data_IF_701760683253
#
_entry.id   IF_701760683253
#
_cell.length_a   1.000
_cell.length_b   1.000
_cell.length_c   1.000
_cell.angle_alpha   90.00
_cell.angle_beta   90.00
_cell.angle_gamma   90.00
#
_symmetry.space_group_name_H-M   'P 1'
#
loop_
_entity.id
_entity.type
_entity.pdbx_description
1 polymer ?
#
# COMPACT_ATOMS: atom_id res chain seq x y z
N UNK A 1 22.26 6.09 -16.96
CA UNK A 1 21.76 6.42 -15.54
C UNK A 1 21.81 5.24 -14.88
N UNK A 2 21.32 5.59 -13.79
CA UNK A 2 21.53 5.04 -12.32
C UNK A 2 20.83 3.43 -12.79
N UNK A 3 19.84 3.43 -13.18
CA UNK A 3 19.16 2.08 -13.59
C UNK A 3 19.69 0.74 -14.89
N UNK A 4 20.59 1.60 -15.32
CA UNK A 4 21.12 1.09 -16.29
C UNK A 4 22.85 0.08 -15.95
N UNK A 5 23.16 0.84 -15.31
CA UNK A 5 24.20 0.45 -14.14
C UNK A 5 24.06 -0.31 -13.58
N UNK A 6 22.48 -0.68 -12.58
CA UNK A 6 22.30 -1.37 -12.05
C UNK A 6 21.85 -2.93 -12.26
N UNK A 7 21.18 -2.51 -13.61
CA UNK A 7 20.71 -3.46 -14.67
C UNK A 7 22.42 -4.77 -15.23
N UNK A 8 23.22 -4.11 -15.12
CA UNK A 8 24.63 -4.61 -15.98
C UNK A 8 25.20 -5.56 -14.62
N UNK A 9 24.76 -4.77 -13.45
CA UNK A 9 25.67 -5.13 -12.18
C UNK A 9 24.46 -6.61 -11.65
N UNK A 10 23.04 -6.42 -11.76
CA UNK A 10 22.54 -7.20 -11.33
C UNK A 10 22.76 -8.31 -12.22
N UNK A 11 22.91 -8.42 -13.81
CA UNK A 11 22.90 -9.48 -14.37
C UNK A 11 24.67 -10.06 -14.53
N UNK A 12 25.70 -9.17 -14.03
CA UNK A 12 26.78 -9.99 -13.27
C UNK A 12 26.41 -10.70 -12.06
N UNK A 13 25.35 -10.93 -11.55
CA UNK A 13 24.98 -11.82 -10.40
C UNK A 13 25.17 -10.77 -9.27
N UNK A 14 24.73 -9.90 -8.79
CA UNK A 14 25.03 -8.82 -7.43
C UNK A 14 23.44 -8.65 -7.14
N UNK A 15 23.45 -8.66 -6.23
CA UNK A 15 22.49 -7.90 -5.44
C UNK A 15 22.34 -6.30 -5.14
N UNK A 16 22.11 -5.62 -5.82
CA UNK A 16 22.05 -4.31 -6.32
C UNK A 16 21.26 -3.37 -5.50
N UNK A 17 21.43 -2.49 -4.47
CA UNK A 17 20.61 -1.35 -4.20
C UNK A 17 21.16 0.04 -4.73
N UNK A 18 20.52 0.88 -4.37
CA UNK A 18 20.94 2.35 -4.77
C UNK A 18 20.97 3.37 -3.20
N UNK A 19 22.27 3.70 -3.18
CA UNK A 19 22.96 4.95 -2.38
C UNK A 19 22.19 5.64 -2.80
N UNK A 20 22.02 6.73 -1.80
CA UNK A 20 21.58 8.19 -1.64
C UNK A 20 22.52 8.81 -0.90
N UNK A 21 22.82 10.20 -0.92
CA UNK A 21 24.06 10.46 -0.44
C UNK A 21 23.25 11.18 0.86
N UNK A 22 23.93 10.67 2.27
CA UNK A 22 23.06 11.37 3.71
C UNK A 22 23.40 12.67 3.94
N UNK A 23 22.37 13.82 4.41
CA UNK A 23 22.41 14.73 4.08
C UNK A 23 22.54 15.03 6.12
N UNK A 24 22.12 14.01 7.29
CA UNK A 24 21.65 14.35 8.53
C UNK A 24 21.26 12.77 8.69
N UNK A 25 21.56 12.57 10.11
CA UNK A 25 22.42 11.26 11.13
C UNK A 25 20.87 10.82 11.31
N UNK A 26 20.06 10.28 10.15
CA UNK A 26 18.47 9.81 9.96
C UNK A 26 18.87 8.53 10.32
N UNK A 27 17.97 7.90 11.55
CA UNK A 27 18.04 6.68 12.11
C UNK A 27 17.14 5.59 11.78
N UNK A 28 16.22 6.17 10.76
CA UNK A 28 14.98 5.29 10.32
C UNK A 28 15.39 4.25 9.29
N UNK A 29 16.44 5.20 8.66
CA UNK A 29 17.53 4.17 7.45
C UNK A 29 18.39 3.41 6.98
N UNK A 30 18.42 2.53 6.68
CA UNK A 30 20.00 1.63 6.40
C UNK A 30 20.87 2.72 5.83
N UNK A 31 22.15 2.51 6.51
CA UNK A 31 23.47 2.77 5.86
C UNK A 31 24.11 1.84 5.43
N UNK A 32 24.95 2.22 3.79
CA UNK A 32 25.65 1.18 3.18
C UNK A 32 26.90 2.02 2.70
N UNK A 33 28.26 1.48 3.48
CA UNK A 33 29.57 1.64 3.27
C UNK A 33 30.04 1.28 2.15
N UNK A 34 30.37 2.23 1.55
CA UNK A 34 30.95 2.33 -0.23
C UNK A 34 32.12 1.54 -0.14
N UNK A 35 32.34 0.74 -0.76
CA UNK A 35 33.66 -0.39 -1.20
C UNK A 35 34.06 0.16 -2.82
N UNK A 36 34.74 -0.85 -2.88
CA UNK A 36 35.91 -0.65 -3.93
C UNK A 36 34.87 -0.48 -5.45
N UNK A 37 34.73 0.15 -6.04
CA UNK A 37 34.33 0.08 -7.54
C UNK A 37 34.13 -0.89 -8.18
N UNK A 38 33.35 -1.08 -8.94
CA UNK A 38 32.96 -2.29 -10.08
C UNK A 38 33.11 -1.48 -10.96
N UNK A 39 33.45 -2.89 -12.56
CA UNK A 39 33.28 -2.13 -13.75
C UNK A 39 32.43 -1.61 -14.51
N UNK A 40 31.05 -1.81 -14.19
CA UNK A 40 29.77 -1.46 -14.24
C UNK A 40 29.54 -0.15 -13.72
N UNK A 41 30.38 0.71 -12.63
CA UNK A 41 30.15 2.15 -12.68
C UNK A 41 29.28 1.70 -10.95
N UNK A 42 28.75 0.60 -10.72
CA UNK A 42 28.24 0.03 -9.05
C UNK A 42 29.48 1.01 -8.20
N UNK A 43 29.51 0.23 -7.04
CA UNK A 43 30.78 0.02 -5.78
C UNK A 43 30.38 -1.43 -5.09
N UNK A 44 30.94 -2.14 -4.68
CA UNK A 44 30.92 -3.08 -3.71
C UNK A 44 30.02 -2.33 -2.38
N UNK A 45 29.58 -3.28 -1.61
CA UNK A 45 29.24 -3.02 -0.51
C UNK A 45 30.15 -3.52 0.17
N UNK A 46 30.65 -2.84 1.34
CA UNK A 46 31.58 -3.35 2.49
C UNK A 46 30.89 -3.56 3.56
N UNK A 47 30.10 -2.91 4.19
CA UNK A 47 29.12 -3.24 5.07
C UNK A 47 28.11 -2.17 5.11
N UNK A 48 26.71 -3.04 5.53
CA UNK A 48 25.16 -2.60 5.38
C UNK A 48 24.77 -2.66 7.37
N UNK A 49 24.37 -1.17 7.25
CA UNK A 49 23.64 -1.28 8.63
C UNK A 49 22.15 -0.99 8.54
N UNK A 50 21.38 -1.28 9.07
CA UNK A 50 20.38 -1.68 9.33
C UNK A 50 19.55 -0.45 10.54
N UNK A 51 19.26 0.86 10.29
CA UNK A 51 18.28 1.20 11.08
C UNK A 51 19.78 1.95 12.86
N UNK A 52 20.93 2.46 12.69
CA UNK A 52 21.48 2.69 13.55
C UNK A 52 20.95 3.34 14.52
N UNK A 53 21.66 3.85 15.27
CA UNK A 53 21.67 4.05 16.59
C UNK A 53 21.65 5.67 16.12
N UNK A 54 21.90 6.61 16.86
CA UNK A 54 21.91 8.12 16.45
C UNK A 54 23.56 8.63 16.86
N UNK A 55 23.87 7.75 17.85
CA UNK A 55 25.75 8.25 17.55
C UNK A 55 26.52 7.32 16.42
N UNK A 56 25.82 6.03 16.21
CA UNK A 56 27.05 5.44 14.79
C UNK A 56 26.25 6.26 13.36
N UNK A 57 25.19 6.36 13.31
CA UNK A 57 24.76 7.58 12.24
C UNK A 57 25.53 8.80 12.20
N UNK A 58 25.67 9.57 13.21
CA UNK A 58 26.69 11.03 13.57
C UNK A 58 27.58 10.49 13.12
N UNK A 59 28.34 9.00 13.11
CA UNK A 59 29.93 8.75 13.21
C UNK A 59 29.62 8.49 11.87
N UNK A 60 28.70 8.05 11.35
CA UNK A 60 29.05 7.47 9.63
C UNK A 60 28.58 8.85 8.79
N UNK A 61 27.74 9.57 8.90
CA UNK A 61 27.92 10.77 8.24
C UNK A 61 29.25 11.78 8.41
N UNK A 62 29.31 11.61 9.73
CA UNK A 62 31.26 12.45 9.67
C UNK A 62 32.12 11.64 9.16
N UNK A 63 32.34 10.45 8.94
CA UNK A 63 33.37 9.65 8.58
C UNK A 63 32.99 10.08 7.10
N UNK A 64 31.94 10.03 6.26
CA UNK A 64 31.54 10.25 4.78
C UNK A 64 31.98 8.99 4.27
N UNK A 65 32.05 8.89 3.13
CA UNK A 65 31.62 7.28 2.22
C UNK A 65 30.73 6.22 2.52
N UNK A 66 29.41 6.57 3.46
CA UNK A 66 28.51 6.11 3.38
C UNK A 66 27.29 6.57 2.86
N UNK A 67 26.36 6.01 2.36
CA UNK A 67 25.43 6.26 1.30
C UNK A 67 23.74 5.45 2.34
N UNK A 68 22.98 6.26 2.33
CA UNK A 68 21.36 6.14 2.91
C UNK A 68 21.06 4.46 2.04
N UNK A 69 20.87 3.85 1.91
CA UNK A 69 19.93 2.75 1.73
C UNK A 69 18.09 2.99 1.08
N UNK A 70 17.80 2.80 -0.39
CA UNK A 70 17.06 4.04 -0.78
C UNK A 70 15.50 2.67 -0.29
N UNK A 71 16.21 1.72 0.13
CA UNK A 71 15.11 0.62 0.07
C UNK A 71 14.59 0.08 -1.73
N UNK A 72 15.37 0.27 -2.41
CA UNK A 72 15.18 -0.24 -3.72
C UNK A 72 16.26 -1.05 -4.35
N UNK A 73 15.71 -2.35 -4.64
CA UNK A 73 17.07 -3.46 -4.87
C UNK A 73 16.18 -3.59 -6.66
N UNK A 74 17.55 -3.87 -6.82
CA UNK A 74 17.45 -4.72 -8.55
C UNK A 74 18.76 -6.05 -8.31
N UNK A 75 18.10 -7.19 -8.25
CA UNK A 75 18.84 -8.60 -8.88
C UNK A 75 17.67 -9.68 -10.18
N UNK A 76 18.57 -10.44 -10.13
CA UNK A 76 17.49 -11.61 -10.70
C UNK A 76 17.38 -12.23 -9.65
N UNK A 77 15.99 -12.99 -10.22
CA UNK A 77 15.31 -14.16 -9.63
C UNK A 77 16.18 -15.42 -9.10
N UNK A 78 16.58 -16.17 -9.53
CA UNK A 78 17.94 -16.69 -9.29
C UNK A 78 18.75 -16.75 -8.55
N UNK A 79 19.09 -14.83 -8.36
CA UNK A 79 20.22 -14.99 -7.45
C UNK A 79 19.69 -14.93 -6.02
N UNK A 80 18.52 -13.86 -6.31
CA UNK A 80 17.83 -13.62 -4.62
C UNK A 80 17.45 -14.72 -4.17
N UNK A 81 16.88 -15.75 -4.72
CA UNK A 81 16.55 -17.07 -4.49
C UNK A 81 17.51 -18.12 -3.95
N UNK A 82 18.70 -17.49 -3.91
CA UNK A 82 20.15 -18.16 -3.87
C UNK A 82 20.63 -17.71 -2.50
N UNK A 83 20.41 -16.69 -2.72
CA UNK A 83 20.43 -15.64 -1.00
C UNK A 83 19.61 -16.14 -0.12
N UNK A 84 18.58 -15.83 -0.32
CA UNK A 84 16.97 -16.55 0.39
C UNK A 84 17.34 -18.00 1.34
N UNK A 85 17.63 -19.03 0.38
CA UNK A 85 18.06 -20.07 0.44
C UNK A 85 19.28 -20.34 2.04
N UNK A 86 20.23 -19.20 1.58
CA UNK A 86 21.77 -19.49 2.44
C UNK A 86 21.08 -18.60 3.77
N UNK A 87 20.47 -17.32 3.86
CA UNK A 87 20.52 -16.77 4.87
C UNK A 87 18.97 -16.43 5.93
N UNK A 88 18.00 -16.86 5.16
CA UNK A 88 16.97 -16.81 4.98
C UNK A 88 15.95 -18.35 5.35
N UNK A 89 16.86 -19.63 4.96
CA UNK A 89 16.02 -20.41 5.29
C UNK A 89 14.49 -20.90 5.44
N UNK A 90 14.30 -20.31 6.66
CA UNK A 90 13.01 -20.52 7.20
C UNK A 90 11.37 -19.65 6.29
N UNK A 91 11.94 -18.35 5.57
CA UNK A 91 11.29 -17.49 4.61
C UNK A 91 11.44 -18.21 3.47
N UNK A 92 12.35 -18.77 2.81
CA UNK A 92 12.45 -19.16 1.24
C UNK A 92 11.20 -20.85 1.60
N UNK A 93 11.33 -21.61 2.62
CA UNK A 93 10.29 -22.56 2.96
C UNK A 93 9.31 -22.25 2.47
N UNK A 94 8.69 -21.25 3.73
CA UNK A 94 7.81 -20.59 3.71
C UNK A 94 7.08 -20.38 2.38
N UNK A 95 7.53 -19.69 1.93
CA UNK A 95 7.19 -19.00 0.54
C UNK A 95 6.95 -19.83 -0.70
N UNK A 96 7.82 -20.47 -0.49
CA UNK A 96 7.59 -22.08 -1.27
C UNK A 96 6.74 -22.52 -0.98
N UNK A 97 6.46 -23.39 0.22
CA UNK A 97 5.45 -24.02 0.54
C UNK A 97 3.79 -22.86 0.09
N UNK A 98 3.68 -21.68 0.62
CA UNK A 98 2.44 -21.00 0.11
C UNK A 98 2.33 -20.75 -1.30
N UNK A 99 3.06 -20.89 -2.12
CA UNK A 99 3.42 -20.78 -3.89
C UNK A 99 2.99 -22.18 -4.12
N UNK A 100 3.15 -22.94 -3.45
CA UNK A 100 2.79 -24.49 -4.48
C UNK A 100 1.39 -24.69 -3.77
N UNK A 101 0.96 -24.13 -3.03
CA UNK A 101 -0.49 -24.23 -2.49
C UNK A 101 -1.41 -23.46 -3.01
N UNK A 102 -0.93 -22.80 -3.59
CA UNK A 102 -1.56 -21.27 -3.54
C UNK A 102 -2.89 -21.87 -5.08
N UNK A 103 -3.47 -21.05 -4.88
CA UNK A 103 -5.25 -21.24 -5.61
C UNK A 103 -5.24 -19.57 -6.37
N UNK A 104 -6.09 -19.86 -7.31
CA UNK A 104 -6.72 -18.64 -8.33
C UNK A 104 -7.56 -18.17 -7.54
N UNK A 105 -7.52 -17.18 -7.13
CA UNK A 105 -8.55 -16.14 -6.99
C UNK A 105 -8.91 -15.08 -7.81
N UNK A 106 -9.52 -14.97 -8.97
CA UNK A 106 -9.91 -14.45 -10.14
C UNK A 106 -8.67 -13.79 -10.84
N UNK A 107 -8.22 -12.96 -11.09
CA UNK A 107 -7.17 -12.67 -11.23
C UNK A 107 -5.68 -12.55 -10.79
N UNK A 108 -6.06 -12.89 -9.81
CA UNK A 108 -4.85 -13.14 -8.72
C UNK A 108 -4.71 -14.54 -8.25
N UNK A 109 -2.96 -14.47 -7.86
CA UNK A 109 -2.51 -15.36 -7.50
C UNK A 109 -2.86 -15.54 -5.80
N UNK A 110 -3.66 -16.54 -5.20
CA UNK A 110 -3.86 -16.00 -3.26
C UNK A 110 -2.81 -17.35 -3.07
N UNK A 111 -1.68 -16.86 -2.39
CA UNK A 111 -0.88 -17.91 -1.52
C UNK A 111 -2.02 -18.21 -0.33
N UNK A 112 -1.56 -19.41 -0.12
CA UNK A 112 -1.80 -20.21 0.85
C UNK A 112 -1.46 -19.65 2.33
N UNK A 113 -2.35 -19.31 2.98
CA UNK A 113 -2.69 -18.66 4.12
C UNK A 113 -1.56 -18.79 5.36
N UNK A 114 -2.01 -20.21 5.57
CA UNK A 114 -1.70 -21.06 6.59
C UNK A 114 0.29 -21.17 6.24
N UNK A 115 0.52 -21.38 5.42
CA UNK A 115 2.04 -21.65 4.44
C UNK A 115 2.38 -20.31 4.65
N UNK A 116 1.82 -19.21 4.08
CA UNK A 116 2.45 -17.82 4.22
C UNK A 116 2.79 -17.06 5.54
N UNK A 117 2.18 -17.74 6.84
CA UNK A 117 1.96 -17.19 8.32
C UNK A 117 3.21 -17.42 8.69
N UNK A 118 3.53 -18.97 8.18
CA UNK A 118 4.73 -19.33 9.07
C UNK A 118 5.80 -18.83 8.54
N UNK A 119 5.90 -17.76 7.96
CA UNK A 119 7.08 -16.80 7.37
C UNK A 119 7.51 -16.00 8.77
N UNK A 120 8.75 -15.75 8.98
CA UNK A 120 9.28 -15.03 9.65
C UNK A 120 8.90 -13.68 9.24
N UNK A 121 8.45 -12.75 10.24
CA UNK A 121 8.72 -11.33 10.24
C UNK A 121 9.76 -10.65 10.15
N UNK A 122 10.92 -10.64 9.15
CA UNK A 122 11.64 -9.88 8.53
C UNK A 122 12.37 -9.43 7.53
N UNK A 123 12.96 -8.00 7.57
CA UNK A 123 13.06 -7.21 6.63
C UNK A 123 13.84 -7.73 5.39
N UNK A 124 14.34 -7.52 4.00
CA UNK A 124 15.16 -7.87 3.32
C UNK A 124 16.74 -7.19 3.50
N UNK A 125 16.58 -6.33 4.49
CA UNK A 125 17.89 -5.56 4.78
C UNK A 125 18.26 -6.79 5.77
N UNK A 126 17.97 -7.28 7.13
CA UNK A 126 18.15 -8.05 7.92
C UNK A 126 18.23 -9.27 7.15
N UNK A 127 17.41 -9.99 6.66
CA UNK A 127 17.24 -11.44 6.38
C UNK A 127 18.61 -11.39 5.65
N UNK A 128 18.76 -10.62 4.27
CA UNK A 128 19.74 -11.03 3.03
C UNK A 128 20.81 -9.83 3.44
N UNK A 129 20.63 -8.51 3.20
CA UNK A 129 21.72 -7.28 2.67
C UNK A 129 22.22 -7.26 3.81
N UNK A 130 22.53 -7.40 5.25
CA UNK A 130 23.31 -7.61 6.21
C UNK A 130 24.76 -8.55 6.43
N UNK A 131 23.95 -9.71 5.55
CA UNK A 131 24.70 -10.93 5.61
C UNK A 131 25.47 -11.03 4.10
N UNK A 132 24.89 -11.03 3.51
CA UNK A 132 25.60 -11.20 1.91
C UNK A 132 26.76 -10.64 1.32
N UNK A 133 27.90 -11.09 1.26
CA UNK A 133 29.25 -10.39 0.56
C UNK A 133 28.63 -10.04 -0.77
N UNK A 134 27.87 -10.75 -1.59
CA UNK A 134 27.17 -9.90 -2.83
C UNK A 134 26.63 -9.05 -3.57
N UNK A 135 26.19 -8.00 -2.70
CA UNK A 135 25.91 -6.79 -2.39
C UNK A 135 26.39 -5.59 -3.55
N UNK A 136 25.66 -4.96 -4.40
CA UNK A 136 26.32 -3.64 -4.98
C UNK A 136 25.92 -2.57 -4.53
N UNK A 137 26.35 -1.59 -4.64
CA UNK A 137 25.16 -0.06 -4.37
C UNK A 137 25.42 0.65 -5.21
N UNK A 138 24.38 1.33 -6.15
CA UNK A 138 24.23 2.39 -7.08
C UNK A 138 24.32 3.86 -6.50
N UNK A 139 25.57 4.52 -6.46
CA UNK A 139 25.64 6.17 -6.08
C UNK A 139 24.57 6.30 -6.95
N UNK A 140 23.47 7.11 -6.18
CA UNK A 140 22.81 8.17 -6.61
C UNK A 140 22.24 9.12 -6.47
N UNK A 141 22.01 10.38 -7.60
CA UNK A 141 21.68 11.70 -7.36
C UNK A 141 20.92 12.36 -7.44
N UNK A 142 19.35 11.28 -7.40
CA UNK A 142 18.16 11.73 -7.90
C UNK A 142 17.43 12.26 -6.17
N UNK A 143 16.61 13.28 -6.27
CA UNK A 143 15.35 13.30 -5.28
C UNK A 143 14.92 12.42 -4.64
N UNK A 144 15.28 11.46 -3.23
CA UNK A 144 14.68 10.47 -2.91
C UNK A 144 14.41 10.78 -1.63
N UNK A 145 13.31 10.23 -1.35
CA UNK A 145 12.42 10.26 0.00
C UNK A 145 11.40 9.18 0.34
N UNK A 146 11.58 8.31 1.18
CA UNK A 146 10.72 7.01 1.61
C UNK A 146 9.53 7.35 1.96
N UNK A 147 8.98 8.42 1.79
CA UNK A 147 7.45 9.07 2.42
C UNK A 147 6.81 8.11 3.47
N UNK A 148 7.81 8.02 4.32
CA UNK A 148 7.74 6.88 5.50
C UNK A 148 6.98 7.98 6.41
N UNK A 149 6.61 9.07 6.60
CA UNK A 149 5.96 9.88 7.96
C UNK A 149 5.43 11.31 6.94
N UNK A 150 4.94 12.17 7.81
CA UNK A 150 4.01 12.86 7.62
C UNK A 150 5.24 14.48 7.33
N UNK A 151 5.87 14.39 7.87
CA UNK A 151 7.10 15.21 7.77
C UNK A 151 7.77 15.24 6.08
N UNK A 152 7.92 14.01 5.86
CA UNK A 152 8.23 13.68 4.62
C UNK A 152 7.23 14.37 3.19
N UNK A 153 6.17 14.30 3.79
CA UNK A 153 5.15 14.88 2.94
C UNK A 153 5.13 16.65 2.62
N UNK A 154 5.18 16.83 4.02
CA UNK A 154 5.35 18.27 4.34
C UNK A 154 6.43 18.88 3.54
N UNK A 155 7.49 18.06 3.82
CA UNK A 155 8.80 18.68 3.00
C UNK A 155 8.80 18.66 1.43
N UNK A 156 8.05 17.77 1.22
CA UNK A 156 7.77 17.62 -0.51
C UNK A 156 6.26 18.36 -1.00
N UNK A 157 5.92 19.34 -0.07
CA UNK A 157 4.89 19.99 -0.35
C UNK A 157 4.87 21.31 -0.82
N UNK A 158 3.74 22.13 -1.70
CA UNK A 158 4.04 23.32 -2.18
C UNK A 158 3.91 24.07 -0.70
N UNK A 159 4.50 24.88 -0.36
CA UNK A 159 4.28 25.78 1.10
C UNK A 159 3.67 27.16 0.82
N UNK A 160 3.00 27.40 1.77
CA UNK A 160 2.13 28.86 1.63
C UNK A 160 3.27 30.06 2.43
N UNK A 161 3.17 31.18 2.53
CA UNK A 161 3.79 32.01 3.21
C UNK A 161 3.95 32.20 4.55
N UNK A 162 3.35 31.38 5.11
CA UNK A 162 3.49 30.57 7.01
C UNK A 162 4.30 29.20 6.72
N UNK A 163 4.86 28.34 5.99
CA UNK A 163 5.07 27.67 5.84
C UNK A 163 4.19 26.57 6.08
N UNK A 164 3.16 26.67 5.77
CA UNK A 164 2.19 25.41 5.98
C UNK A 164 1.71 24.62 4.50
N UNK A 165 1.52 23.35 4.69
CA UNK A 165 1.33 22.60 3.32
C UNK A 165 -0.45 22.08 3.58
N UNK A 166 -0.92 22.63 2.36
CA UNK A 166 -2.51 22.09 2.45
C UNK A 166 -3.16 21.91 1.38
N UNK A 167 -3.80 20.45 1.64
CA UNK A 167 -4.50 19.58 0.81
C UNK A 167 -5.81 19.36 0.91
N UNK A 168 -6.60 19.68 0.01
CA UNK A 168 -8.12 19.49 0.24
C UNK A 168 -8.75 20.65 0.54
N UNK A 169 -9.75 20.60 1.33
CA UNK A 169 -10.57 21.39 2.39
C UNK A 169 -10.03 21.57 3.44
N UNK A 170 -9.64 22.90 3.82
CA UNK A 170 -8.68 23.37 4.41
C UNK A 170 -9.17 25.05 5.00
N UNK A 171 -9.16 25.38 6.25
CA UNK A 171 -9.12 26.44 6.34
C UNK A 171 -7.59 26.69 7.37
N UNK A 172 -6.96 27.67 7.08
CA UNK A 172 -5.75 28.16 8.67
C UNK A 172 -5.63 29.31 8.72
N UNK A 173 -5.81 29.61 10.27
CA UNK A 173 -5.73 30.81 10.72
C UNK A 173 -4.55 30.82 11.76
N UNK A 174 -3.70 31.79 11.83
CA UNK A 174 -2.70 31.81 12.23
C UNK A 174 -1.97 30.38 13.14
N UNK A 175 -1.71 29.67 11.56
CA UNK A 175 -1.16 28.72 11.56
C UNK A 175 0.45 28.28 10.98
N UNK A 176 1.31 27.75 11.72
CA UNK A 176 2.36 27.76 10.97
C UNK A 176 3.48 26.34 10.58
N UNK A 177 4.13 26.35 9.79
CA UNK A 177 4.94 25.00 9.50
C UNK A 177 4.05 23.69 9.87
N UNK A 178 2.61 23.67 9.27
CA UNK A 178 1.91 22.41 9.59
C UNK A 178 1.53 21.99 8.38
N UNK A 179 1.74 20.62 8.32
CA UNK A 179 1.00 19.59 7.24
C UNK A 179 -0.83 19.50 7.64
N UNK A 180 -1.83 19.93 6.79
CA UNK A 180 -3.15 19.87 6.86
C UNK A 180 -3.72 19.41 5.46
N UNK A 181 -4.14 17.73 5.79
CA UNK A 181 -4.40 17.23 5.04
C UNK A 181 -6.32 16.22 4.87
N UNK A 182 -6.86 16.66 4.08
CA UNK A 182 -8.15 16.04 4.07
C UNK A 182 -8.71 15.49 2.72
N UNK A 183 -9.42 14.20 2.83
CA UNK A 183 -9.86 13.55 1.61
C UNK A 183 -11.67 14.22 1.51
N UNK A 184 -12.22 14.34 2.64
CA UNK A 184 -13.40 14.05 3.22
C UNK A 184 -13.90 15.29 3.96
N UNK A 185 -13.81 15.75 5.22
CA UNK A 185 -14.37 16.88 6.06
C UNK A 185 -13.57 18.12 5.59
N UNK A 186 -13.97 19.19 6.20
CA UNK A 186 -13.50 20.47 5.83
C UNK A 186 -12.52 20.48 7.28
N UNK A 187 -11.34 20.64 7.19
CA UNK A 187 -10.49 21.03 8.47
C UNK A 187 -9.94 22.61 8.68
N UNK A 188 -10.69 23.03 10.15
CA UNK A 188 -10.29 24.22 10.42
C UNK A 188 -9.06 24.17 11.41
N UNK A 189 -7.98 24.82 11.34
CA UNK A 189 -6.69 24.69 12.06
C UNK A 189 -6.45 26.19 12.34
N UNK A 190 -6.34 26.31 13.81
CA UNK A 190 -6.13 27.92 14.52
C UNK A 190 -5.06 27.80 15.35
N UNK A 191 -4.01 29.15 15.31
CA UNK A 191 -3.16 29.00 16.34
C UNK A 191 -1.98 27.85 16.24
N UNK A 192 -2.09 26.88 15.60
CA UNK A 192 -1.31 25.72 16.11
C UNK A 192 0.24 26.36 15.31
N UNK A 193 1.27 25.62 15.73
CA UNK A 193 2.72 25.40 14.87
C UNK A 193 3.13 24.22 14.92
N UNK A 194 3.91 23.93 13.93
CA UNK A 194 5.03 21.97 13.65
C UNK A 194 3.78 20.81 13.59
N UNK A 195 2.17 21.16 13.80
CA UNK A 195 1.27 19.90 13.34
C UNK A 195 1.09 19.12 12.22
N UNK A 196 0.64 17.90 12.09
CA UNK A 196 0.39 17.14 11.15
C UNK A 196 -1.35 17.30 11.47
N UNK A 197 -1.82 17.58 10.66
CA UNK A 197 -3.92 17.27 10.75
C UNK A 197 -4.32 16.40 9.41
N UNK A 198 -4.06 15.34 9.94
CA UNK A 198 -4.78 14.74 8.32
C UNK A 198 -6.15 13.52 8.78
N UNK A 199 -7.04 14.44 8.04
CA UNK A 199 -8.31 13.26 7.89
C UNK A 199 -8.47 12.51 7.24
N UNK A 200 -8.87 11.74 6.78
CA UNK A 200 -8.89 10.49 6.05
C UNK A 200 -10.46 9.81 6.13
N UNK A 201 -11.40 8.97 5.41
CA UNK A 201 -12.27 8.97 5.53
C UNK A 201 -13.27 7.99 6.87
N UNK A 202 -12.55 7.81 7.59
CA UNK A 202 -12.75 6.84 9.09
C UNK A 202 -12.17 7.28 10.03
N UNK A 203 -11.10 8.19 10.04
CA UNK A 203 -10.04 9.01 11.45
C UNK A 203 -9.30 10.43 10.65
N UNK A 204 -9.07 10.89 12.28
CA UNK A 204 -8.47 12.25 12.18
C UNK A 204 -7.35 11.80 12.91
N UNK A 205 -6.12 12.03 12.11
CA UNK A 205 -5.03 12.18 12.85
C UNK A 205 -4.10 13.34 12.97
N UNK A 206 -4.09 13.43 14.75
CA UNK A 206 -3.41 15.23 15.06
C UNK A 206 -1.74 14.85 15.80
N UNK A 207 -1.17 15.32 15.65
CA UNK A 207 0.72 15.19 16.24
C UNK A 207 1.20 15.93 15.68
N UNK A 208 2.54 15.98 16.96
CA UNK A 208 3.36 17.21 16.00
C UNK A 208 4.20 16.59 14.88
N UNK A 209 4.50 17.28 14.04
CA UNK A 209 4.99 17.17 12.34
C UNK A 209 6.42 16.29 13.10
N UNK A 210 7.53 17.07 13.79
CA UNK A 210 8.43 16.02 14.24
C UNK A 210 8.63 15.06 14.89
N UNK A 211 7.32 14.51 15.32
CA UNK A 211 7.52 13.20 15.50
C UNK A 211 6.29 12.32 14.83
N UNK A 212 6.06 12.98 13.81
CA UNK A 212 5.48 11.69 12.13
C UNK A 212 5.68 10.72 12.25
N UNK A 213 6.97 9.82 12.89
CA UNK A 213 7.77 8.71 12.44
C UNK A 213 7.40 8.00 13.32
N UNK A 214 7.01 8.27 14.36
CA UNK A 214 6.22 7.60 15.40
C UNK A 214 4.83 7.15 15.54
N UNK A 215 4.04 6.95 14.40
CA UNK A 215 2.70 7.06 13.76
C UNK A 215 2.59 5.36 14.20
N UNK A 216 3.67 4.80 13.99
CA UNK A 216 3.89 3.26 13.91
C UNK A 216 3.18 3.22 15.11
N UNK A 217 3.52 3.33 16.19
CA UNK A 217 3.72 3.22 17.67
C UNK A 217 1.82 3.31 17.89
N UNK A 218 1.24 4.28 18.12
CA UNK A 218 -0.22 5.07 17.57
C UNK A 218 -0.76 3.99 17.14
N UNK A 219 -0.61 3.77 15.47
CA UNK A 219 -1.65 2.23 14.97
C UNK A 219 -1.27 1.25 16.13
N UNK A 220 -0.09 0.94 16.99
CA UNK A 220 0.10 -0.61 17.48
C UNK A 220 -1.18 -0.55 18.68
N UNK A 221 -1.33 1.30 19.54
CA UNK A 221 -2.15 0.99 20.48
C UNK A 221 -3.96 0.86 20.14
N UNK A 222 -4.19 1.37 18.85
CA UNK A 222 -5.01 1.86 17.93
C UNK A 222 -5.70 -0.40 17.49
N UNK A 223 -4.73 -0.31 17.41
CA UNK A 223 -4.86 -1.91 16.94
C UNK A 223 -5.38 -3.24 18.39
N UNK A 224 -4.30 -2.88 19.73
CA UNK A 224 -4.50 -3.29 20.94
C UNK A 224 -6.36 -3.67 21.02
N UNK A 225 -6.42 -2.18 20.95
CA UNK A 225 -8.30 -2.06 21.48
C UNK A 225 -9.06 -2.73 20.59
N UNK A 226 -10.07 -3.57 21.22
CA UNK A 226 -11.25 -3.86 20.48
C UNK A 226 -11.99 -2.62 19.42
N UNK A 227 -12.51 -1.80 20.46
CA UNK A 227 -12.89 -0.46 20.24
C UNK A 227 -12.27 0.35 18.76
N UNK A 228 -11.43 0.42 18.32
CA UNK A 228 -10.56 0.98 17.09
C UNK A 228 -9.27 0.30 16.71
N UNK A 229 -9.32 -0.93 16.69
CA UNK A 229 -8.61 -2.11 15.69
C UNK A 229 -9.51 -2.36 14.71
N UNK A 230 -10.35 -2.22 14.19
CA UNK A 230 -11.23 -2.11 12.82
C UNK A 230 -10.51 -0.71 11.97
N UNK A 231 -10.05 0.37 12.51
CA UNK A 231 -9.08 1.04 11.77
C UNK A 231 -7.67 1.18 11.36
N UNK A 232 -7.11 -0.18 12.10
CA UNK A 232 -6.17 -0.40 11.29
C UNK A 232 -6.11 -1.77 10.72
N UNK A 233 -7.04 -2.54 10.49
CA UNK A 233 -7.47 -3.92 9.54
C UNK A 233 -7.97 -3.40 7.59
N UNK A 234 -9.26 -2.64 8.35
CA UNK A 234 -9.66 -2.60 7.24
C UNK A 234 -10.38 -1.06 6.65
N UNK A 235 -8.94 -0.58 5.67
CA UNK A 235 -9.30 0.70 4.97
C UNK A 235 -10.65 0.46 4.26
N UNK A 236 -11.53 1.93 4.49
CA UNK A 236 -13.40 2.46 3.75
C UNK A 236 -12.91 2.19 2.60
N UNK A 237 -11.94 2.57 1.69
CA UNK A 237 -11.69 1.85 0.28
C UNK A 237 -10.62 0.87 0.22
N UNK A 238 -11.13 -0.48 -0.75
CA UNK A 238 -10.70 -1.17 -1.10
C UNK A 238 -10.30 -0.93 -2.64
N UNK A 239 -9.44 -1.57 -3.29
CA UNK A 239 -8.91 -1.01 -4.50
C UNK A 239 -8.88 -2.41 -5.45
N UNK A 240 -9.12 -3.00 -6.49
CA UNK A 240 -9.83 -4.18 -7.21
C UNK A 240 -8.66 -3.72 -8.66
N UNK A 241 -8.69 -4.72 -9.27
CA UNK A 241 -8.32 -4.39 -10.71
C UNK A 241 -9.34 -4.45 -11.81
N UNK A 242 -10.64 -4.27 -11.24
CA UNK A 242 -11.48 -3.77 -12.47
C UNK A 242 -12.06 -2.30 -11.76
N UNK A 243 -11.44 -1.83 -10.76
CA UNK A 243 -11.72 -0.24 -10.18
C UNK A 243 -11.52 -0.19 -8.48
N UNK A 244 -13.18 -0.53 -7.89
CA UNK A 244 -12.75 -0.78 -5.90
C UNK A 244 -13.77 -0.51 -5.48
N UNK A 245 -14.47 -0.37 -4.32
CA UNK A 245 -15.70 -0.11 -3.77
C UNK A 245 -14.96 0.59 -2.58
N UNK A 246 -16.20 1.87 -1.96
CA UNK A 246 -15.96 2.49 -0.77
C UNK A 246 -16.95 1.85 0.36
N UNK A 247 -16.55 1.29 1.80
CA UNK A 247 -17.69 1.08 2.57
C UNK A 247 -18.54 2.80 3.41
N UNK A 248 -19.30 2.72 3.18
CA UNK A 248 -19.98 4.08 3.08
C UNK A 248 -20.80 4.16 4.39
N UNK A 249 -21.61 3.16 4.83
CA UNK A 249 -22.09 2.96 6.30
C UNK A 249 -22.43 1.45 6.50
N UNK A 250 -21.84 1.28 7.93
CA UNK A 250 -22.43 0.08 7.90
C UNK A 250 -23.55 -0.15 9.21
N UNK A 251 -24.68 -0.81 9.81
CA UNK A 251 -25.29 -1.28 10.21
C UNK A 251 -25.67 -2.55 10.62
N UNK A 252 -26.05 -2.68 11.53
CA UNK A 252 -26.83 -4.30 12.41
C UNK A 252 -27.05 -5.24 11.21
N UNK A 253 -27.91 -4.72 10.65
CA UNK A 253 -28.63 -5.46 9.23
C UNK A 253 -28.75 -4.96 8.01
N UNK A 254 -27.37 -3.90 7.50
CA UNK A 254 -27.13 -3.50 6.23
C UNK A 254 -26.13 -2.57 6.01
N UNK A 255 -25.34 -2.82 4.75
CA UNK A 255 -24.01 -2.37 4.26
C UNK A 255 -24.29 -1.51 3.31
N UNK A 256 -23.69 -0.08 3.25
CA UNK A 256 -23.97 1.16 2.12
C UNK A 256 -22.12 0.63 1.12
N UNK A 257 -22.15 0.55 -0.12
CA UNK A 257 -20.56 0.53 -0.64
C UNK A 257 -20.98 1.47 -1.51
N UNK A 258 -20.34 2.10 -1.98
CA UNK A 258 -20.12 3.06 -3.64
C UNK A 258 -19.03 2.30 -4.24
N UNK A 259 -19.38 1.40 -4.69
CA UNK A 259 -18.40 0.79 -5.89
C UNK A 259 -18.31 1.96 -6.87
N UNK A 260 -16.78 1.61 -7.64
CA UNK A 260 -16.52 2.48 -8.62
C UNK A 260 -15.65 1.22 -9.85
N UNK A 261 -15.98 1.33 -11.59
CA UNK A 261 -15.64 0.46 -11.67
C UNK A 261 -14.93 0.76 -13.07
N UNK A 262 -13.97 0.64 -13.39
CA UNK A 262 -13.27 1.33 -14.35
C UNK A 262 -13.58 1.08 -16.08
N UNK A 263 -13.67 2.04 -16.85
CA UNK A 263 -14.33 1.58 -18.28
C UNK A 263 -13.98 -0.09 -18.70
N UNK A 264 -14.69 -0.89 -19.94
CA UNK A 264 -14.27 -2.16 -19.93
C UNK A 264 -14.23 -2.98 -18.94
N UNK A 265 -14.08 -2.80 -17.62
CA UNK A 265 -14.13 -3.44 -16.83
C UNK A 265 -15.60 -4.31 -15.89
N UNK A 266 -15.43 -5.34 -15.10
CA UNK A 266 -16.72 -6.41 -14.78
C UNK A 266 -15.79 -6.76 -13.42
N UNK A 267 -16.96 -6.83 -12.20
CA UNK A 267 -17.30 -8.04 -11.23
C UNK A 267 -17.35 -9.20 -11.97
N UNK A 268 -17.08 -10.12 -10.95
CA UNK A 268 -16.98 -11.73 -11.05
C UNK A 268 -18.77 -12.33 -10.79
N UNK A 269 -18.74 -13.17 -12.25
CA UNK A 269 -20.04 -13.47 -11.43
C UNK A 269 -20.74 -14.05 -10.20
N UNK A 270 -21.30 -14.16 -9.28
CA UNK A 270 -21.35 -14.53 -7.83
C UNK A 270 -23.04 -14.10 -7.27
N UNK A 271 -23.05 -14.92 -6.13
CA UNK A 271 -23.96 -14.96 -5.20
C UNK A 271 -23.51 -14.49 -3.63
N UNK A 272 -24.36 -14.59 -3.08
CA UNK A 272 -24.50 -14.90 -1.37
C UNK A 272 -26.15 -15.27 -1.03
N UNK A 273 -25.94 -16.12 -0.03
CA UNK A 273 -26.86 -16.68 0.61
C UNK A 273 -27.91 -16.23 1.35
N UNK A 274 -26.88 -15.33 2.29
CA UNK A 274 -27.52 -14.73 3.45
C UNK A 274 -28.20 -12.80 3.14
N UNK A 275 -27.75 -12.22 2.30
CA UNK A 275 -28.48 -11.36 2.19
C UNK A 275 -29.08 -10.79 0.65
N UNK A 276 -29.84 -9.73 0.45
CA UNK A 276 -30.45 -9.12 -0.80
C UNK A 276 -29.26 -7.95 -1.10
N UNK A 277 -29.44 -7.54 -2.18
CA UNK A 277 -28.62 -6.54 -2.49
C UNK A 277 -29.71 -5.22 -3.17
N UNK A 278 -29.60 -3.55 -3.04
CA UNK A 278 -30.47 -2.70 -4.20
C UNK A 278 -29.32 -2.20 -4.81
N UNK A 279 -29.03 -1.86 -5.65
CA UNK A 279 -28.07 -0.74 -6.74
C UNK A 279 -28.36 0.51 -7.46
N UNK A 280 -27.40 1.28 -7.28
CA UNK A 280 -28.43 2.12 -7.59
C UNK A 280 -26.98 2.91 -8.55
N UNK A 281 -27.48 3.43 -9.76
CA UNK A 281 -26.65 3.81 -11.04
C UNK A 281 -26.48 5.60 -10.79
N UNK A 282 -25.26 6.35 -10.07
CA UNK A 282 -25.09 7.32 -10.09
C UNK A 282 -24.40 7.90 -11.45
N UNK A 283 -23.66 7.19 -12.01
CA UNK A 283 -22.75 7.73 -12.83
C UNK A 283 -22.42 7.17 -14.28
N UNK A 284 -22.62 7.10 -15.06
CA UNK A 284 -22.20 6.30 -15.85
C UNK A 284 -23.45 5.11 -16.35
N UNK A 285 -23.21 4.19 -17.13
CA UNK A 285 -23.97 3.19 -17.27
C UNK A 285 -23.92 1.98 -16.91
N UNK A 286 -24.22 0.81 -15.99
CA UNK A 286 -24.42 -0.53 -15.84
C UNK A 286 -24.62 -1.21 -16.44
N UNK A 287 -23.98 -2.01 -17.01
CA UNK A 287 -24.64 -3.36 -17.37
C UNK A 287 -24.73 -4.40 -16.32
N UNK A 288 -26.07 -5.15 -15.94
CA UNK A 288 -25.98 -5.78 -14.48
C UNK A 288 -26.47 -6.97 -15.01
N UNK A 289 -26.22 -8.30 -14.75
CA UNK A 289 -26.83 -9.66 -14.85
C UNK A 289 -27.29 -9.78 -13.57
N UNK A 290 -28.70 -10.46 -13.61
CA UNK A 290 -29.33 -11.14 -12.80
C UNK A 290 -29.79 -12.28 -12.98
N UNK A 291 -30.18 -13.74 -12.40
CA UNK A 291 -30.34 -14.90 -13.01
C UNK A 291 -29.68 -14.95 -14.25
N UNK A 292 -30.63 -15.26 -15.65
CA UNK A 292 -30.57 -15.62 -17.27
C UNK A 292 -30.42 -13.74 -17.54
N UNK A 293 -31.17 -12.74 -16.86
CA UNK A 293 -31.56 -11.71 -17.63
C UNK A 293 -30.29 -10.44 -17.52
N UNK A 294 -29.57 -10.14 -18.71
CA UNK A 294 -28.57 -8.51 -18.43
C UNK A 294 -29.96 -7.73 -19.15
N UNK A 295 -29.55 -6.66 -17.92
CA UNK A 295 -30.49 -5.40 -17.89
C UNK A 295 -29.00 -4.17 -18.28
N UNK A 296 -29.33 -3.08 -19.08
CA UNK A 296 -28.65 -1.72 -18.62
C UNK A 296 -29.56 -0.85 -17.47
N UNK A 297 -28.59 -0.33 -16.81
CA UNK A 297 -28.82 0.51 -15.66
C UNK A 297 -28.22 1.92 -15.79
N UNK A 298 -29.04 2.88 -15.78
CA UNK A 298 -28.46 4.28 -16.28
C UNK A 298 -28.61 5.45 -14.57
N UNK A 299 -27.59 6.34 -15.43
CA UNK A 299 -27.92 7.38 -14.07
C UNK A 299 -29.30 7.38 -13.18
N UNK A 300 -29.31 7.64 -12.00
CA UNK A 300 -30.72 7.37 -11.59
C UNK A 300 -31.69 6.54 -11.56
N UNK A 301 -31.28 5.17 -12.19
CA UNK A 301 -32.30 3.63 -12.20
C UNK A 301 -31.35 2.94 -11.21
N UNK A 302 -31.90 2.41 -10.93
CA UNK A 302 -31.80 0.93 -9.82
C UNK A 302 -32.18 0.01 -9.95
N UNK A 303 -31.57 -1.17 -9.61
CA UNK A 303 -31.97 -2.94 -9.80
C UNK A 303 -32.06 -2.97 -8.34
N UNK A 304 -33.28 -4.21 -7.97
CA UNK A 304 -33.16 -4.98 -6.94
C UNK A 304 -32.37 -6.62 -7.45
N UNK A 305 -31.66 -7.12 -6.33
CA UNK A 305 -31.16 -8.39 -6.53
C UNK A 305 -31.95 -9.71 -5.24
N UNK A 306 -32.31 -10.24 -5.31
CA UNK A 306 -33.26 -11.24 -4.89
C UNK A 306 -31.44 -11.99 -3.76
N UNK A 307 -31.94 -12.42 -2.67
CA UNK A 307 -31.03 -12.93 -1.94
C UNK A 307 -31.08 -14.55 -2.53
N UNK A 308 -29.91 -15.23 -2.43
CA UNK A 308 -29.52 -16.51 -3.60
C UNK A 308 -29.44 -16.59 -4.89
N UNK A 309 -29.63 -15.22 -5.72
CA UNK A 309 -29.79 -14.95 -6.74
C UNK A 309 -28.06 -14.80 -6.91
N UNK A 310 -27.43 -14.85 -8.64
CA UNK A 310 -26.61 -15.09 -9.25
C UNK A 310 -26.61 -13.89 -10.13
N UNK A 311 -26.03 -12.88 -9.77
CA UNK A 311 -25.96 -11.54 -10.11
C UNK A 311 -24.27 -11.05 -10.72
N UNK A 312 -24.03 -9.99 -11.28
CA UNK A 312 -22.89 -9.45 -11.94
C UNK A 312 -22.97 -7.87 -12.23
N UNK A 313 -22.30 -6.94 -12.12
CA UNK A 313 -21.89 -6.04 -12.32
C UNK A 313 -20.76 -5.20 -13.67
N UNK A 314 -21.27 -4.95 -14.69
CA UNK A 314 -19.79 -4.46 -15.41
C UNK A 314 -20.49 -3.03 -15.99
N UNK A 315 -19.32 -2.63 -16.40
CA UNK A 315 -19.38 -1.01 -16.84
C UNK A 315 -18.92 -0.92 -18.41
N UNK A 316 -19.96 -1.38 -19.59
CA UNK A 316 -19.11 -1.32 -20.65
C UNK A 316 -19.12 0.06 -21.41
N UNK A 317 -19.15 1.06 -20.58
CA UNK A 317 -18.92 2.50 -20.82
C UNK A 317 -17.31 2.97 -21.48
N UNK A 318 -17.62 4.07 -21.01
CA UNK A 318 -16.05 4.42 -21.55
C UNK A 318 -15.75 5.01 -20.25
N UNK A 319 -16.35 5.55 -19.44
CA UNK A 319 -16.34 6.41 -18.20
C UNK A 319 -16.21 5.84 -16.85
N UNK A 320 -15.84 5.91 -16.05
CA UNK A 320 -15.91 5.39 -14.50
C UNK A 320 -17.27 5.29 -14.29
N UNK A 321 -17.72 4.28 -14.06
CA UNK A 321 -19.41 3.93 -13.53
C UNK A 321 -19.04 3.55 -11.92
N UNK A 322 -20.03 4.29 -11.14
CA UNK A 322 -20.44 4.58 -10.02
C UNK A 322 -21.80 4.04 -9.79
N UNK A 323 -21.85 2.96 -8.28
CA UNK A 323 -23.10 2.73 -8.28
C UNK A 323 -23.20 2.45 -6.65
N UNK A 324 -24.08 2.75 -6.21
CA UNK A 324 -24.33 2.58 -4.76
C UNK A 324 -25.20 1.74 -4.38
N UNK A 325 -24.57 0.65 -3.46
CA UNK A 325 -25.17 -0.71 -3.03
C UNK A 325 -25.24 -0.88 -1.65
N UNK A 326 -26.59 -0.94 -1.33
CA UNK A 326 -27.43 -1.50 -0.11
C UNK A 326 -27.41 -2.61 -0.34
N UNK A 327 -26.69 -3.85 0.62
CA UNK A 327 -26.76 -4.61 0.87
C UNK A 327 -27.88 -5.29 2.15
N UNK A 328 -29.00 -5.59 2.45
CA UNK A 328 -29.64 -6.18 3.62
C UNK A 328 -29.43 -7.33 3.85
N UNK A 329 -29.45 -8.14 5.52
CA UNK A 329 -29.48 -9.35 5.48
C UNK A 329 -29.05 -9.79 6.81
N UNK A 330 -29.04 -10.85 7.40
CA UNK A 330 -28.86 -11.68 8.48
C UNK A 330 -27.10 -11.39 8.58
N UNK A 331 -26.41 -11.77 7.63
CA UNK A 331 -25.09 -11.80 7.31
C UNK A 331 -24.63 -10.78 5.85
N UNK A 332 -23.19 -10.29 6.74
CA UNK A 332 -22.92 -9.41 5.46
C UNK A 332 -20.98 -9.69 4.92
N UNK A 333 -20.56 -10.40 5.32
CA UNK A 333 -19.57 -10.69 5.46
C UNK A 333 -18.86 -11.01 3.72
N UNK A 334 -17.78 -10.80 3.74
CA UNK A 334 -17.40 -10.96 2.46
C UNK A 334 -16.66 -11.99 1.84
N UNK A 335 -16.84 -13.42 3.03
CA UNK A 335 -16.90 -14.80 2.84
C UNK A 335 -18.53 -15.76 2.79
N UNK A 336 -19.38 -14.66 2.62
CA UNK A 336 -20.74 -15.19 2.27
C UNK A 336 -20.85 -14.89 0.50
N UNK A 337 -19.68 -14.33 -0.57
CA UNK A 337 -19.54 -14.16 -1.92
C UNK A 337 -18.96 -15.56 -2.39
N UNK A 338 -19.82 -16.33 -2.94
CA UNK A 338 -19.49 -17.56 -3.72
C UNK A 338 -19.55 -17.12 -5.39
N UNK A 339 -18.25 -16.99 -5.98
CA UNK A 339 -18.02 -16.94 -7.05
C UNK A 339 -17.93 -17.93 -8.43
N UNK A 340 -18.53 -18.03 -9.62
CA UNK A 340 -19.66 -19.15 -10.34
C UNK A 340 -18.42 -18.97 -11.40
N UNK A 341 -18.42 -17.56 -12.46
CA UNK A 341 -17.65 -17.78 -13.25
C UNK A 341 -16.77 -15.87 -13.44
N UNK A 342 -15.74 -16.21 -13.67
CA UNK A 342 -14.60 -15.35 -13.74
C UNK A 342 -13.92 -14.96 -15.39
N UNK A 343 -13.91 -14.03 -15.78
CA UNK A 343 -13.40 -13.80 -17.78
C UNK A 343 -11.88 -13.70 -17.33
N UNK A 344 -11.20 -14.00 -16.11
CA UNK A 344 -9.88 -14.02 -16.06
C UNK A 344 -8.87 -15.69 -16.31
N UNK A 345 -10.43 -16.82 -16.84
CA UNK A 345 -9.64 -18.00 -16.67
C UNK A 345 -8.88 -18.38 -15.91
N UNK A 346 -9.68 -19.84 -15.78
CA UNK A 346 -8.99 -21.03 -15.96
C UNK A 346 -10.07 -22.21 -14.93
N UNK A 347 -10.54 -23.32 -15.64
CA UNK A 347 -10.99 -23.98 -14.75
C UNK A 347 -9.78 -25.46 -14.63
#
# INVERSE_FOLDING_TARGET
>A
GAIRIARETALAGKLVTFGITPTEPATGYGYIEIGEALETGACKVRRFVEKPALAEAEHMLAAGGFAWNSGIFMFTAGQVLKEMAAFAPEVDRAARVAVAKASGDLDFTRLDAEAFSASPDISVDYAIMEKTANAAVVPSSFTWSDLGSWDAVWKLGTRDAAGNVATGKATLVNTKNSLVMSRTSHLAVQGLDGVAVIASEDAVYVGRLDESQNVGALVKQLAAARATAALTETHPTSYRPWGGYTSVLNGDRFQVKRLFVSPGKKLSLQKHHHRSEHWICVKGTAEVTIGDEVRIVRENESVYIPQGEVHRLANPGKITLEMIEVQTGSYLGEDDIIRITDEFGRG
#
